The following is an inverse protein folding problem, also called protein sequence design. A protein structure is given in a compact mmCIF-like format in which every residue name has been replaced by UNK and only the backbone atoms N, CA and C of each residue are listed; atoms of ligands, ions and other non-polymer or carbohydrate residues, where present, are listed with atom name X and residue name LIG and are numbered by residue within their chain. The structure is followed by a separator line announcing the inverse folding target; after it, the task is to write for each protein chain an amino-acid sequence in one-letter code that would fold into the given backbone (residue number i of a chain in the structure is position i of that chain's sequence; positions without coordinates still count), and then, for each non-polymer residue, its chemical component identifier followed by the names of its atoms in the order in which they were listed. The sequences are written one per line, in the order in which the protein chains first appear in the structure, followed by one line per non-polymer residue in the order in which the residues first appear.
data_IF_036823470113
#
_entry.id   IF_036823470113
#
_cell.length_a   1.000
_cell.length_b   1.000
_cell.length_c   1.000
_cell.angle_alpha   90.00
_cell.angle_beta   90.00
_cell.angle_gamma   90.00
#
_symmetry.space_group_name_H-M   'P 1'
#
loop_
_entity.id
_entity.type
_entity.pdbx_description
1 polymer ?
#
# COMPACT_ATOMS: atom_id res chain seq x y z
N UNK A 1 5.53 16.24 -9.86
CA UNK A 1 4.79 16.66 -8.68
C UNK A 1 3.67 17.71 -9.27
N UNK A 2 4.17 18.41 -10.02
CA UNK A 2 3.12 19.39 -11.07
C UNK A 2 1.71 18.64 -11.81
N UNK A 3 2.07 17.49 -12.23
CA UNK A 3 1.40 16.59 -12.90
C UNK A 3 0.01 15.68 -12.21
N UNK A 4 0.70 15.39 -10.98
CA UNK A 4 -0.04 14.84 -9.54
C UNK A 4 -0.95 16.01 -9.33
N UNK A 5 -0.92 16.81 -9.40
CA UNK A 5 -1.96 18.04 -9.29
C UNK A 5 -3.26 18.29 -9.70
N UNK A 6 -2.84 17.65 -11.45
CA UNK A 6 -4.25 17.95 -11.91
C UNK A 6 -5.30 16.59 -11.40
N UNK A 7 -5.17 15.89 -10.34
CA UNK A 7 -5.96 14.95 -9.91
C UNK A 7 -6.73 15.42 -8.60
N UNK A 8 -8.02 15.47 -8.84
CA UNK A 8 -9.04 15.71 -7.63
C UNK A 8 -8.77 15.40 -6.30
N UNK A 9 -7.97 14.09 -6.44
CA UNK A 9 -7.55 13.13 -5.24
C UNK A 9 -6.17 11.89 -5.45
N UNK A 10 -5.13 12.63 -4.58
CA UNK A 10 -3.78 11.64 -4.40
C UNK A 10 -4.05 11.15 -3.36
N UNK A 11 -4.00 9.51 -3.56
CA UNK A 11 -4.14 9.20 -2.51
C UNK A 11 -3.08 8.32 -2.53
N UNK A 12 -2.25 7.96 -1.20
CA UNK A 12 -1.16 7.35 -0.75
C UNK A 12 -1.05 6.14 0.22
N UNK A 13 -0.54 5.31 0.78
CA UNK A 13 -0.66 4.15 1.68
C UNK A 13 -0.51 4.20 3.05
N UNK A 14 0.45 5.64 2.95
CA UNK A 14 0.66 5.93 4.81
C UNK A 14 0.50 7.04 4.85
N UNK A 15 0.47 7.93 6.53
CA UNK A 15 -0.07 8.80 6.30
C UNK A 15 1.40 10.19 6.04
N UNK A 16 2.47 8.87 6.22
CA UNK A 16 3.89 9.77 6.65
C UNK A 16 4.02 10.56 4.58
N UNK A 17 3.56 9.12 3.94
CA UNK A 17 3.46 9.45 2.70
C UNK A 17 2.97 10.76 2.38
N UNK A 18 2.12 10.88 2.56
CA UNK A 18 0.92 12.10 2.36
C UNK A 18 1.50 13.44 2.62
N UNK A 19 2.25 13.43 4.08
CA UNK A 19 3.06 14.53 4.53
C UNK A 19 4.29 14.64 3.46
N UNK A 20 4.77 14.22 2.99
CA UNK A 20 5.55 13.79 1.91
C UNK A 20 5.53 14.47 1.06
N UNK A 21 4.23 13.77 0.50
CA UNK A 21 4.28 14.47 -0.71
C UNK A 21 3.30 15.82 -0.72
N UNK A 22 2.79 16.72 0.13
CA UNK A 22 2.44 17.84 0.46
C UNK A 22 3.62 18.73 0.63
N UNK A 23 4.84 18.06 1.19
CA UNK A 23 5.79 18.87 1.73
C UNK A 23 6.53 19.23 -0.02
N UNK A 24 6.67 17.95 -0.55
CA UNK A 24 7.14 18.30 -2.13
C UNK A 24 6.39 18.70 -2.81
N UNK A 25 5.07 18.90 -3.03
CA UNK A 25 4.43 19.93 -3.64
C UNK A 25 4.33 21.59 -3.22
N UNK A 26 4.54 21.74 -2.00
CA UNK A 26 5.42 23.00 -1.45
C UNK A 26 6.73 23.44 -1.96
N UNK A 27 7.12 22.90 -1.55
CA UNK A 27 9.12 22.91 -2.04
C UNK A 27 9.53 22.81 -3.44
N UNK A 28 8.65 21.93 -4.22
CA UNK A 28 8.86 21.89 -5.56
C UNK A 28 8.02 22.56 -6.46
N UNK A 29 6.98 22.72 -6.17
CA UNK A 29 5.95 23.08 -7.20
C UNK A 29 5.55 24.84 -6.65
N UNK A 30 6.20 25.58 -5.89
CA UNK A 30 5.93 26.51 -5.24
C UNK A 30 4.48 26.78 -5.07
N UNK A 31 3.88 26.03 -4.79
CA UNK A 31 2.37 26.07 -4.39
C UNK A 31 2.28 26.69 -2.10
N UNK A 32 2.34 27.63 -2.00
CA UNK A 32 1.69 27.60 -0.71
C UNK A 32 0.47 27.62 -0.16
N UNK A 33 -0.70 28.24 -1.37
CA UNK A 33 -2.61 27.32 -0.55
C UNK A 33 -2.40 26.31 -0.30
N UNK A 34 -2.23 25.38 0.61
CA UNK A 34 -1.63 24.15 1.13
C UNK A 34 -2.71 24.45 2.58
N UNK A 35 -3.37 23.26 3.38
CA UNK A 35 -4.00 22.95 3.94
C UNK A 35 -3.57 21.83 4.43
N UNK A 36 -2.45 21.26 5.76
CA UNK A 36 -2.37 20.23 6.64
C UNK A 36 -3.90 19.94 7.15
N UNK A 37 -4.42 18.62 7.66
CA UNK A 37 -5.60 18.74 8.26
C UNK A 37 -5.60 16.62 8.21
N UNK A 38 -5.08 16.48 9.47
CA UNK A 38 -5.74 15.06 10.37
C UNK A 38 -4.58 14.19 9.64
N UNK A 39 -5.24 13.40 8.84
CA UNK A 39 -4.83 12.21 8.12
C UNK A 39 -4.14 12.48 6.75
N UNK A 40 -4.16 13.82 6.14
CA UNK A 40 -4.15 14.78 4.73
C UNK A 40 -3.95 16.18 4.48
N UNK A 41 -4.09 16.59 4.03
CA UNK A 41 -4.22 17.66 3.43
C UNK A 41 -4.83 18.28 1.88
N UNK A 42 -5.04 19.30 1.47
CA UNK A 42 -5.80 19.88 0.40
C UNK A 42 -4.51 20.98 -0.02
N UNK A 43 -4.50 20.59 -1.56
CA UNK A 43 -3.59 21.86 -2.29
C UNK A 43 -4.64 22.47 -3.08
N UNK A 44 -4.69 24.13 -3.07
CA UNK A 44 -5.20 24.91 -3.93
C UNK A 44 -4.82 25.06 -5.46
N UNK A 45 -4.66 25.10 -6.37
CA UNK A 45 -4.06 25.57 -7.67
C UNK A 45 -4.62 26.57 -8.84
N UNK A 46 -4.65 27.52 -8.54
CA UNK A 46 -5.81 28.44 -9.32
C UNK A 46 -7.21 28.56 -8.95
N UNK A 47 -7.88 27.73 -9.65
CA UNK A 47 -8.86 26.98 -9.49
C UNK A 47 -9.48 25.92 -9.14
N UNK A 48 -8.31 24.87 -9.14
CA UNK A 48 -8.15 23.20 -8.91
C UNK A 48 -7.48 23.36 -7.28
N UNK A 49 -8.45 21.79 -6.83
CA UNK A 49 -7.84 21.60 -5.77
C UNK A 49 -8.33 20.23 -5.64
N UNK A 50 -6.95 19.75 -5.07
CA UNK A 50 -6.34 18.36 -4.61
C UNK A 50 -6.29 18.22 -3.41
N UNK A 51 -7.43 16.75 -3.04
CA UNK A 51 -7.17 16.30 -1.90
C UNK A 51 -6.02 15.25 -1.57
N UNK A 52 -5.00 15.41 -1.16
CA UNK A 52 -3.52 14.54 -0.72
C UNK A 52 -4.48 13.50 0.84
N UNK A 53 -4.13 12.25 0.47
CA UNK A 53 -4.70 11.62 2.05
C UNK A 53 -4.02 10.10 1.75
N UNK A 54 -4.14 9.47 3.27
CA UNK A 54 -3.85 8.38 3.42
C UNK A 54 -4.83 7.07 3.09
N UNK A 55 -4.56 6.08 2.09
CA UNK A 55 -5.50 4.94 1.99
C UNK A 55 -4.99 3.73 1.77
N UNK A 56 -4.69 2.99 2.95
CA UNK A 56 -3.68 2.01 2.95
C UNK A 56 -4.96 0.80 2.16
N UNK A 57 -3.98 0.01 1.33
CA UNK A 57 -4.75 -0.92 0.67
C UNK A 57 -4.71 -1.84 1.47
N UNK A 58 -5.50 -2.94 1.12
CA UNK A 58 -6.23 -4.11 1.69
C UNK A 58 -6.46 -5.47 0.72
N UNK A 59 -7.00 -6.15 1.09
CA UNK A 59 -7.22 -7.49 0.26
C UNK A 59 -8.55 -7.85 0.29
N UNK A 60 -9.51 -8.56 -0.23
CA UNK A 60 -10.28 -9.25 0.23
C UNK A 60 -10.34 -10.06 1.35
N UNK A 61 -10.40 -10.18 2.52
CA UNK A 61 -10.30 -10.93 3.71
C UNK A 61 -10.79 -12.46 3.47
N UNK A 62 -12.60 -12.19 3.32
CA UNK A 62 -13.24 -13.47 3.13
C UNK A 62 -12.96 -13.94 1.94
N UNK A 63 -12.94 -13.78 1.05
CA UNK A 63 -12.56 -14.73 -0.18
C UNK A 63 -11.32 -15.56 -0.17
N UNK A 64 -9.94 -14.76 0.49
CA UNK A 64 -8.93 -15.51 0.48
C UNK A 64 -8.83 -16.45 1.54
N UNK A 65 -9.99 -15.78 2.65
CA UNK A 65 -10.13 -17.18 3.98
C UNK A 65 -10.63 -18.30 3.51
N UNK A 66 -11.63 -18.19 3.00
CA UNK A 66 -12.68 -19.27 2.32
C UNK A 66 -11.87 -19.86 1.35
N UNK A 67 -11.42 -19.45 0.63
CA UNK A 67 -10.68 -20.22 -0.52
C UNK A 67 -9.30 -21.32 -0.07
N UNK A 68 -8.43 -20.35 1.38
CA UNK A 68 -8.35 -21.16 1.74
C UNK A 68 -8.29 -22.37 3.19
N UNK A 69 -9.35 -22.43 2.95
CA UNK A 69 -10.13 -23.18 3.95
C UNK A 69 -10.58 -24.45 3.46
N UNK A 70 -10.36 -24.79 2.23
CA UNK A 70 -10.85 -25.64 1.23
C UNK A 70 -10.00 -26.68 1.44
N UNK A 71 -10.50 -28.16 1.40
CA UNK A 71 -10.06 -29.40 1.51
C UNK A 71 -8.72 -29.50 0.74
N UNK A 72 -8.76 -29.18 -0.60
CA UNK A 72 -7.64 -29.75 -1.64
C UNK A 72 -6.29 -28.68 -1.62
N UNK A 73 -6.58 -27.36 -0.03
CA UNK A 73 -5.25 -26.41 -0.12
C UNK A 73 -4.98 -27.62 1.03
N UNK A 74 -5.66 -28.12 1.94
CA UNK A 74 -5.40 -29.11 3.04
C UNK A 74 -4.67 -30.03 2.79
N UNK A 75 -4.76 -30.58 1.87
CA UNK A 75 -4.35 -31.84 1.39
C UNK A 75 -2.91 -31.71 1.07
N UNK A 76 -2.95 -30.42 -0.24
CA UNK A 76 -1.81 -29.65 -0.51
C UNK A 76 -0.78 -29.78 -0.04
N UNK A 77 -0.99 -29.24 1.71
CA UNK A 77 -0.45 -28.93 2.39
C UNK A 77 0.77 -30.03 2.95
N UNK A 78 -0.43 -30.42 3.05
CA UNK A 78 0.12 -32.04 3.93
C UNK A 78 1.11 -32.74 3.17
N UNK A 79 0.77 -32.58 1.65
CA UNK A 79 1.81 -33.32 0.53
C UNK A 79 3.20 -32.69 0.66
N UNK A 80 2.78 -31.42 0.72
CA UNK A 80 4.11 -30.18 0.54
C UNK A 80 4.69 -30.41 1.90
N UNK A 81 4.38 -30.43 3.22
CA UNK A 81 4.42 -31.07 4.41
C UNK A 81 5.90 -32.18 3.99
N UNK A 82 4.98 -33.55 3.65
CA UNK A 82 5.38 -34.46 3.64
C UNK A 82 7.24 -34.96 2.95
N UNK A 83 7.03 -33.88 1.67
CA UNK A 83 7.83 -33.95 0.92
C UNK A 83 9.31 -32.99 1.59
N UNK A 84 8.85 -32.17 2.09
CA UNK A 84 9.91 -31.35 3.19
C UNK A 84 10.07 -32.23 4.09
N UNK A 85 10.33 -33.49 4.56
CA UNK A 85 10.80 -34.45 5.97
C UNK A 85 9.95 -33.98 6.76
N UNK A 86 8.64 -33.81 7.09
CA UNK A 86 7.39 -33.44 8.29
C UNK A 86 8.41 -32.73 9.60
N UNK A 87 9.21 -31.57 8.88
CA UNK A 87 10.02 -30.59 9.83
C UNK A 87 8.96 -30.22 11.23
N UNK A 88 9.33 -30.10 11.79
CA UNK A 88 8.78 -29.27 13.48
C UNK A 88 8.32 -27.91 12.63
N UNK A 89 8.81 -27.00 11.77
CA UNK A 89 8.88 -25.91 11.51
C UNK A 89 9.39 -25.55 10.04
N UNK A 90 8.28 -24.82 9.58
CA UNK A 90 8.88 -24.25 8.12
C UNK A 90 8.65 -22.58 8.29
N UNK A 91 9.69 -22.07 7.47
CA UNK A 91 9.97 -20.57 7.03
C UNK A 91 9.49 -20.38 6.37
N UNK A 92 8.51 -19.70 5.66
CA UNK A 92 8.23 -19.14 4.13
C UNK A 92 8.02 -17.37 3.67
N UNK A 93 8.94 -17.32 2.42
CA UNK A 93 8.72 -15.84 2.51
C UNK A 93 8.08 -15.94 0.91
N UNK A 94 6.97 -15.46 0.50
CA UNK A 94 6.61 -14.37 -0.65
C UNK A 94 6.63 -14.07 -1.25
N UNK A 95 7.70 -13.40 -2.22
CA UNK A 95 7.84 -11.94 -2.68
C UNK A 95 8.00 -11.88 -4.23
N UNK A 96 8.09 -10.81 -4.63
CA UNK A 96 8.90 -10.82 -6.04
C UNK A 96 10.39 -10.98 -5.52
N UNK A 97 11.30 -10.95 -6.32
CA UNK A 97 13.00 -11.00 -6.72
C UNK A 97 13.27 -9.53 -6.72
N UNK A 98 12.70 -8.25 -5.85
CA UNK A 98 13.01 -7.25 -5.58
C UNK A 98 14.14 -6.35 -4.46
N UNK A 99 15.33 -5.55 -5.19
CA UNK A 99 16.17 -5.42 -3.79
C UNK A 99 15.25 -4.34 -2.33
N UNK A 100 14.03 -3.95 -2.57
CA UNK A 100 13.71 -3.58 -1.38
C UNK A 100 12.96 -4.53 -0.65
N UNK A 101 13.06 -6.08 -1.04
CA UNK A 101 12.45 -6.93 0.19
C UNK A 101 13.26 -7.46 1.37
N UNK A 102 14.41 -7.08 1.15
CA UNK A 102 15.37 -7.45 1.89
C UNK A 102 15.99 -9.06 2.00
N UNK A 103 15.52 -10.01 0.68
CA UNK A 103 15.68 -10.94 0.64
C UNK A 103 17.09 -11.32 -0.05
#
# INVERSE_FOLDING_TARGET
LAGLLGADVIGVQTQADARNVLYGVRRFCEVDDLTFAGDGGVVRTGRETAVVKAFPISVDYEAIAEQAATDEVELAVKELRKELGDPKHVLLGVDRLDYTKGI
#
